data_IF_137831301018
#
_entry.id   IF_137831301018
#
_cell.length_a   1.000
_cell.length_b   1.000
_cell.length_c   1.000
_cell.angle_alpha   90.00
_cell.angle_beta   90.00
_cell.angle_gamma   90.00
#
_symmetry.space_group_name_H-M   'P 1'
#
loop_
_entity.id
_entity.type
_entity.pdbx_description
1 polymer ?
#
# COMPACT_ATOMS: atom_id res chain seq x y z
N UNK A 1 11.63 7.49 -17.37
CA UNK A 1 11.82 6.50 -17.29
C UNK A 1 11.12 6.17 -16.41
N UNK A 2 10.49 5.22 -16.28
CA UNK A 2 9.29 4.39 -15.21
C UNK A 2 10.17 3.62 -14.35
N UNK A 3 10.06 3.74 -12.90
CA UNK A 3 10.54 3.03 -11.88
C UNK A 3 9.27 1.90 -11.64
N UNK A 4 10.06 0.59 -12.20
CA UNK A 4 8.31 -0.22 -11.44
C UNK A 4 8.92 -1.23 -10.31
N UNK A 5 8.86 -0.13 -8.56
CA UNK A 5 9.32 -0.92 -7.75
C UNK A 5 8.22 -2.10 -6.84
N UNK A 6 8.84 -3.14 -6.54
CA UNK A 6 7.66 -4.10 -6.19
C UNK A 6 8.13 -4.62 -5.02
N UNK A 7 7.64 -4.55 -3.57
CA UNK A 7 7.76 -4.93 -2.74
C UNK A 7 6.68 -5.99 -1.63
N UNK A 8 7.11 -7.02 -1.11
CA UNK A 8 6.37 -7.36 -0.69
C UNK A 8 6.41 -7.34 0.75
N UNK A 9 5.33 -6.96 1.12
CA UNK A 9 4.65 -7.08 2.79
C UNK A 9 4.02 -7.87 3.72
N UNK A 10 4.50 -9.24 4.25
CA UNK A 10 3.54 -10.39 5.30
C UNK A 10 4.03 -9.94 6.68
N UNK A 11 3.26 -10.79 7.17
CA UNK A 11 3.39 -10.44 8.74
C UNK A 11 3.53 -12.17 9.25
N UNK A 12 4.76 -12.35 10.04
CA UNK A 12 5.07 -13.92 9.69
C UNK A 12 5.28 -13.71 11.47
N UNK A 13 5.01 -14.58 12.43
CA UNK A 13 4.85 -14.38 14.08
C UNK A 13 4.19 -13.25 14.78
N UNK A 14 3.52 -12.75 14.04
CA UNK A 14 3.53 -11.35 14.43
C UNK A 14 4.29 -10.43 14.17
N UNK A 15 5.77 -10.64 13.10
CA UNK A 15 6.46 -9.67 12.78
C UNK A 15 6.52 -9.15 10.87
N UNK A 16 6.41 -7.83 11.05
CA UNK A 16 6.64 -7.64 9.95
C UNK A 16 7.83 -7.74 8.93
N UNK A 17 7.24 -8.49 7.78
CA UNK A 17 9.00 -9.27 6.85
C UNK A 17 8.48 -8.39 5.52
N UNK A 18 9.66 -8.13 5.26
CA UNK A 18 9.97 -7.62 4.17
C UNK A 18 10.67 -8.42 2.98
N UNK A 19 9.87 -8.60 1.83
CA UNK A 19 10.83 -9.69 0.77
C UNK A 19 10.56 -9.16 -0.57
N UNK A 20 11.57 -9.47 -1.57
CA UNK A 20 11.98 -8.93 -3.00
C UNK A 20 10.56 -9.83 -3.56
N UNK A 21 10.36 -11.16 -3.35
CA UNK A 21 9.64 -11.94 -4.57
C UNK A 21 8.65 -12.78 -3.29
N UNK A 22 7.02 -12.20 -3.33
CA UNK A 22 5.90 -13.38 -3.02
C UNK A 22 4.90 -13.60 -3.63
N UNK A 23 3.77 -14.17 -3.70
CA UNK A 23 2.55 -13.94 -4.24
C UNK A 23 2.03 -13.46 -2.79
N UNK A 24 1.20 -12.10 -3.31
CA UNK A 24 0.58 -11.52 -2.44
C UNK A 24 -0.82 -11.52 -2.58
N UNK A 25 -1.48 -11.51 -1.62
CA UNK A 25 -2.67 -11.37 -1.21
C UNK A 25 -3.64 -10.79 -1.54
N UNK A 26 -3.15 -9.26 -1.34
CA UNK A 26 -3.34 -7.83 -2.10
C UNK A 26 -2.53 -7.24 -2.17
N UNK A 27 -2.57 -6.24 -3.57
CA UNK A 27 -1.29 -5.41 -3.86
C UNK A 27 -2.22 -3.99 -4.20
N UNK A 28 -1.53 -3.25 -4.03
CA UNK A 28 -1.52 -1.58 -3.44
C UNK A 28 -0.43 -0.88 -4.69
N UNK A 29 -1.27 -0.30 -5.81
CA UNK A 29 -0.15 -0.09 -7.45
C UNK A 29 -0.67 1.28 -7.19
N UNK A 30 0.17 2.37 -7.38
CA UNK A 30 0.13 3.68 -7.57
C UNK A 30 1.68 4.64 -8.37
N UNK A 31 1.69 5.80 -8.83
CA UNK A 31 2.91 5.84 -9.31
C UNK A 31 4.03 6.26 -8.20
N UNK A 32 4.89 6.27 -8.12
CA UNK A 32 6.11 6.53 -7.03
C UNK A 32 5.63 7.83 -5.92
N UNK A 33 5.37 8.93 -6.83
CA UNK A 33 4.97 10.17 -6.03
C UNK A 33 3.86 9.84 -5.20
N UNK A 34 2.72 9.02 -5.97
CA UNK A 34 1.32 9.38 -4.98
C UNK A 34 1.40 8.28 -3.99
N UNK A 35 2.62 7.28 -4.37
CA UNK A 35 2.49 6.14 -2.84
C UNK A 35 3.51 7.08 -1.72
N UNK A 36 4.43 8.29 -2.18
CA UNK A 36 5.43 9.08 -0.88
C UNK A 36 4.22 9.70 -0.70
N UNK A 37 3.31 10.54 -1.43
CA UNK A 37 2.48 11.44 -0.99
C UNK A 37 1.12 10.51 0.09
N UNK A 38 0.94 9.69 -0.54
CA UNK A 38 0.48 8.70 0.97
C UNK A 38 0.64 8.73 2.32
N UNK A 39 2.74 8.18 1.73
CA UNK A 39 3.04 7.87 3.30
C UNK A 39 3.49 9.27 4.12
N UNK A 40 3.81 10.44 3.41
CA UNK A 40 3.83 11.79 3.69
C UNK A 40 2.46 12.33 4.20
N UNK A 41 1.30 11.87 4.18
CA UNK A 41 0.07 12.06 4.12
C UNK A 41 -0.71 13.50 3.75
N UNK A 42 0.18 13.65 2.83
CA UNK A 42 -0.26 14.75 1.99
C UNK A 42 -1.24 14.87 1.17
N UNK A 43 -1.61 13.10 1.05
CA UNK A 43 -2.48 13.24 0.00
C UNK A 43 -3.86 11.71 0.83
N UNK A 44 -4.77 11.65 0.30
CA UNK A 44 -5.49 10.65 1.08
C UNK A 44 -5.53 9.45 0.26
N UNK A 45 -5.66 8.43 0.36
CA UNK A 45 -5.75 7.01 -0.36
C UNK A 45 -7.18 6.97 -1.05
N UNK A 46 -8.50 6.92 0.01
CA UNK A 46 -9.65 7.20 -0.99
C UNK A 46 -9.24 7.95 -1.95
N UNK A 47 -8.89 9.41 -2.38
CA UNK A 47 -9.10 10.27 -2.92
C UNK A 47 -8.15 9.50 -4.33
N UNK A 48 -7.10 8.79 -3.80
CA UNK A 48 -6.03 8.32 -4.75
C UNK A 48 -7.11 6.93 -5.92
N UNK A 49 -7.99 6.32 -5.03
CA UNK A 49 -8.32 5.64 -5.37
C UNK A 49 -9.62 5.61 -6.14
N UNK A 50 -10.46 6.65 -5.51
CA UNK A 50 -11.84 6.95 -6.64
C UNK A 50 -10.94 7.79 -7.67
N UNK A 51 -10.57 8.52 -7.58
CA UNK A 51 -9.02 8.79 -9.14
C UNK A 51 -8.91 7.80 -9.51
N UNK A 52 -8.63 6.75 -9.48
CA UNK A 52 -8.51 5.54 -10.09
C UNK A 52 -6.54 5.18 -10.17
N UNK A 53 -6.03 6.30 -9.66
CA UNK A 53 -4.51 6.14 -9.29
C UNK A 53 -3.90 5.76 -8.47
N UNK A 54 -4.76 5.26 -7.44
CA UNK A 54 -4.09 4.10 -6.66
C UNK A 54 -5.19 2.79 -7.00
N UNK A 55 -4.84 1.91 -7.63
CA UNK A 55 -5.23 0.62 -8.10
C UNK A 55 -5.09 -0.45 -6.43
N UNK A 56 -5.84 -1.23 -6.12
CA UNK A 56 -6.34 -2.00 -5.17
C UNK A 56 -6.60 -3.73 -5.59
N UNK A 57 -5.54 -4.44 -5.60
CA UNK A 57 -6.22 -6.00 -6.28
C UNK A 57 -5.92 -7.14 -5.44
N UNK A 58 -6.40 -7.76 -5.55
CA UNK A 58 -6.60 -9.25 -4.18
C UNK A 58 -8.29 -9.31 -3.33
N UNK A 59 -7.62 -9.45 -2.22
CA UNK A 59 -8.73 -9.91 -1.61
C UNK A 59 -9.26 -8.52 -0.80
N UNK A 60 -10.38 -8.07 -0.94
CA UNK A 60 -11.46 -6.83 -0.26
C UNK A 60 -11.24 -6.66 1.20
N UNK A 61 -11.36 -7.83 1.73
CA UNK A 61 -11.19 -7.96 3.43
C UNK A 61 -10.33 -7.18 3.83
N UNK A 62 -8.89 -7.91 3.49
CA UNK A 62 -7.38 -7.46 3.93
C UNK A 62 -6.89 -6.25 3.05
N UNK A 63 -7.46 -5.94 1.74
CA UNK A 63 -7.16 -4.48 1.27
C UNK A 63 -8.17 -3.39 2.25
N UNK A 64 -9.16 -3.65 2.49
CA UNK A 64 -9.79 -2.73 3.67
C UNK A 64 -9.25 -2.68 5.06
N UNK A 65 -8.57 -3.77 5.00
CA UNK A 65 -7.61 -3.73 6.37
C UNK A 65 -6.41 -3.14 6.60
N UNK A 66 -5.53 -3.20 5.33
CA UNK A 66 -4.44 -2.53 4.88
C UNK A 66 -4.69 -0.83 4.66
N UNK A 67 -5.69 -0.57 4.41
CA UNK A 67 -5.90 1.01 4.09
C UNK A 67 -6.35 1.19 5.77
N UNK A 68 -7.08 0.92 6.07
CA UNK A 68 -7.35 1.28 7.29
C UNK A 68 -6.01 1.64 8.47
N UNK A 69 -5.10 0.69 8.51
CA UNK A 69 -3.65 0.74 8.88
C UNK A 69 -3.59 1.57 8.66
N UNK A 70 -3.29 2.16 7.12
CA UNK A 70 -2.18 3.37 6.44
C UNK A 70 -2.74 4.64 7.18
N UNK A 71 -4.19 4.58 7.43
CA UNK A 71 -5.03 6.13 7.85
C UNK A 71 -4.65 5.85 9.73
N UNK A 72 -4.42 5.77 10.07
CA UNK A 72 -4.24 4.83 11.81
C UNK A 72 -2.87 5.16 12.30
N UNK A 73 -1.80 4.92 10.83
CA UNK A 73 -0.38 5.21 11.19
C UNK A 73 -0.07 6.51 11.47
N UNK A 74 0.54 6.95 13.22
CA UNK A 74 1.07 8.25 13.00
C UNK A 74 2.55 8.29 13.33
N UNK A 75 3.67 9.34 12.44
CA UNK A 75 4.59 9.85 12.47
C UNK A 75 4.90 10.61 13.60
N UNK A 76 5.02 10.04 14.73
CA UNK A 76 5.90 11.69 15.19
C UNK A 76 7.39 11.61 15.13
#
# INVERSE_FOLDING_TARGET
MCIRDRWYTSVVDGRLVVSQQADADVSFSADASDLLMIAARKQDPDTLFFQRRLVIEGDTELGLYVKNLMDAIELE
#
